data_IF_618257884730
#
_entry.id   IF_618257884730
#
_cell.length_a   1.000
_cell.length_b   1.000
_cell.length_c   1.000
_cell.angle_alpha   90.00
_cell.angle_beta   90.00
_cell.angle_gamma   90.00
#
_symmetry.space_group_name_H-M   'P 1'
#
loop_
_entity.id
_entity.type
_entity.pdbx_description
1 polymer ?
#
# COMPACT_ATOMS: atom_id res chain seq x y z
N UNK A 1 -12.75 4.81 -20.86
CA UNK A 1 -12.02 5.76 -19.66
C UNK A 1 -12.21 5.37 -18.58
N UNK A 2 -11.74 4.61 -17.90
CA UNK A 2 -12.06 4.54 -16.32
C UNK A 2 -12.47 5.58 -15.51
N UNK A 3 -13.77 5.86 -15.11
CA UNK A 3 -14.07 7.26 -14.11
C UNK A 3 -13.60 6.82 -12.66
N UNK A 4 -12.57 7.37 -12.58
CA UNK A 4 -11.81 7.36 -11.24
C UNK A 4 -12.77 8.17 -10.20
N UNK A 5 -13.62 9.29 -10.73
CA UNK A 5 -14.10 10.06 -9.84
C UNK A 5 -15.68 8.84 -9.56
N UNK A 6 -16.22 8.74 -9.86
CA UNK A 6 -17.36 7.64 -9.63
C UNK A 6 -16.61 6.74 -8.84
N UNK A 7 -16.06 5.74 -8.64
CA UNK A 7 -15.78 5.09 -7.96
C UNK A 7 -15.05 5.14 -6.81
N UNK A 8 -14.04 7.03 -7.03
CA UNK A 8 -13.69 7.41 -6.09
C UNK A 8 -14.47 7.82 -4.82
N UNK A 9 -15.81 8.42 -5.30
CA UNK A 9 -17.16 8.95 -4.52
C UNK A 9 -17.65 8.76 -4.05
N UNK A 10 -18.09 7.19 -4.93
CA UNK A 10 -18.85 5.85 -4.39
C UNK A 10 -18.26 5.79 -3.00
N UNK A 11 -16.60 5.19 -3.14
CA UNK A 11 -16.29 4.45 -2.37
C UNK A 11 -16.05 5.62 -1.23
N UNK A 12 -15.62 6.47 -0.78
CA UNK A 12 -16.11 7.72 0.17
C UNK A 12 -17.37 7.73 0.82
N UNK A 13 -18.24 7.57 -0.21
CA UNK A 13 -19.85 7.77 0.86
C UNK A 13 -19.72 6.19 1.66
N UNK A 14 -19.55 5.14 0.66
CA UNK A 14 -19.77 3.96 1.57
C UNK A 14 -19.13 3.75 3.01
N UNK A 15 -17.90 4.33 2.85
CA UNK A 15 -16.99 4.04 3.86
C UNK A 15 -17.00 5.69 4.95
N UNK A 16 -17.73 6.64 4.41
CA UNK A 16 -17.80 7.65 5.13
C UNK A 16 -16.21 8.06 5.35
N UNK A 17 -15.96 8.34 4.34
CA UNK A 17 -14.45 8.84 4.37
C UNK A 17 -14.49 10.37 3.40
N UNK A 18 -13.69 11.78 3.96
CA UNK A 18 -13.53 12.89 3.72
C UNK A 18 -12.28 12.66 2.80
N UNK A 19 -11.78 12.38 1.60
CA UNK A 19 -10.90 12.22 1.09
C UNK A 19 -10.72 13.53 -0.43
N UNK A 20 -9.95 13.57 -0.84
CA UNK A 20 -9.39 14.10 -1.95
C UNK A 20 -8.59 13.40 -2.85
N UNK A 21 -9.02 13.32 -4.03
CA UNK A 21 -8.38 12.75 -5.37
C UNK A 21 -7.45 13.76 -6.40
N UNK A 22 -6.33 13.56 -6.64
CA UNK A 22 -5.10 14.06 -7.21
C UNK A 22 -4.53 13.03 -8.12
N UNK A 23 -4.75 13.79 -9.24
CA UNK A 23 -3.84 13.29 -10.32
C UNK A 23 -2.48 13.72 -11.10
N UNK A 24 -2.22 14.49 -10.06
CA UNK A 24 -0.39 15.08 -10.25
C UNK A 24 -0.05 14.29 -9.21
N UNK A 25 1.04 13.89 -9.62
CA UNK A 25 2.01 13.02 -8.56
C UNK A 25 2.63 13.96 -7.76
N UNK A 26 3.16 13.81 -6.36
CA UNK A 26 4.14 14.50 -5.85
C UNK A 26 5.23 14.49 -6.31
N UNK A 27 6.58 14.99 -6.02
CA UNK A 27 7.60 15.10 -6.52
C UNK A 27 8.09 13.76 -5.92
N UNK A 28 9.01 13.53 -6.65
CA UNK A 28 9.68 11.68 -6.48
C UNK A 28 8.74 10.37 -6.71
N UNK A 29 8.02 10.91 -6.78
CA UNK A 29 6.47 9.65 -7.16
C UNK A 29 6.06 9.76 -8.87
N UNK A 30 6.73 10.20 -9.43
CA UNK A 30 6.36 10.47 -11.06
C UNK A 30 6.26 9.19 -11.31
N UNK A 31 6.66 7.59 -11.34
CA UNK A 31 6.57 6.97 -11.91
C UNK A 31 6.00 5.98 -11.06
N UNK A 32 5.21 6.80 -10.17
CA UNK A 32 4.29 5.40 -9.26
C UNK A 32 2.50 5.55 -9.64
N UNK A 33 2.26 4.42 -9.63
CA UNK A 33 1.23 4.15 -10.62
C UNK A 33 -0.26 5.10 -9.20
N UNK A 34 0.19 5.13 -8.06
CA UNK A 34 -0.62 5.59 -7.00
C UNK A 34 -0.16 6.25 -6.13
N UNK A 35 -0.40 6.65 -5.09
CA UNK A 35 -0.61 6.72 -3.34
C UNK A 35 -1.33 7.09 -2.62
N UNK A 36 -1.75 6.79 -1.38
CA UNK A 36 -2.00 7.24 -0.12
C UNK A 36 -1.58 8.62 0.53
N UNK A 37 -2.05 9.52 0.82
CA UNK A 37 -0.78 10.60 1.50
C UNK A 37 -2.03 11.04 2.57
N UNK A 38 -2.24 10.11 3.60
CA UNK A 38 -2.18 10.57 5.23
C UNK A 38 -3.07 11.61 5.73
N UNK A 39 -1.46 12.16 5.69
CA UNK A 39 -2.02 14.40 6.16
C UNK A 39 -2.57 15.06 5.92
N UNK A 40 -2.32 14.72 3.99
CA UNK A 40 -3.31 15.52 3.17
C UNK A 40 -4.75 14.58 2.61
N UNK A 41 -4.92 13.63 3.17
CA UNK A 41 -6.09 12.61 2.96
C UNK A 41 -6.23 13.25 1.08
N UNK A 42 -5.40 12.64 0.66
CA UNK A 42 -5.44 12.72 -0.95
C UNK A 42 -4.95 11.48 -1.34
N UNK A 43 -5.94 10.54 -2.25
CA UNK A 43 -5.67 9.81 -3.15
C UNK A 43 -4.86 10.40 -4.63
N UNK A 44 -3.93 9.76 -4.55
CA UNK A 44 -2.97 10.39 -5.90
C UNK A 44 -3.45 9.25 -6.96
N UNK A 45 -3.22 9.10 -7.64
CA UNK A 45 -3.66 8.26 -9.51
C UNK A 45 -2.78 9.15 -10.27
N UNK A 46 -1.72 8.43 -10.98
CA UNK A 46 -1.01 8.70 -11.94
C UNK A 46 -1.78 8.48 -13.18
N UNK A 47 -2.77 9.37 -13.48
CA UNK A 47 -3.34 9.29 -14.76
C UNK A 47 -2.79 9.31 -15.98
N UNK A 48 -2.20 9.96 -16.07
CA UNK A 48 -1.18 10.72 -17.44
C UNK A 48 -0.26 9.12 -17.52
N UNK A 49 0.58 8.41 -16.83
CA UNK A 49 1.18 7.56 -16.98
C UNK A 49 0.32 6.36 -17.34
N UNK A 50 -1.01 6.14 -16.50
CA UNK A 50 -2.05 4.98 -16.56
C UNK A 50 -2.85 4.92 -17.97
N UNK A 51 -2.14 6.19 -18.91
CA UNK A 51 -3.58 6.29 -19.79
C UNK A 51 -3.47 5.21 -21.09
N UNK A 52 -2.75 4.36 -21.16
CA UNK A 52 -2.62 3.69 -22.13
C UNK A 52 -2.78 2.23 -21.09
N UNK A 53 -2.64 2.03 -20.49
CA UNK A 53 -2.98 1.01 -19.38
C UNK A 53 -4.83 0.54 -19.35
N UNK A 54 -4.63 -0.86 -19.36
CA UNK A 54 -5.94 -1.52 -19.12
C UNK A 54 -6.95 -0.93 -18.16
N UNK A 55 -8.43 -0.67 -18.54
CA UNK A 55 -9.01 -0.15 -17.68
C UNK A 55 -9.18 -0.92 -16.07
N UNK A 56 -9.33 -1.97 -16.28
CA UNK A 56 -9.06 -3.01 -14.53
C UNK A 56 -8.05 -2.73 -13.92
N UNK A 57 -7.02 -2.54 -14.80
CA UNK A 57 -5.64 -1.95 -13.88
C UNK A 57 -5.48 -0.49 -13.11
N UNK A 58 -6.57 0.49 -14.17
CA UNK A 58 -6.41 1.80 -13.14
C UNK A 58 -7.37 1.84 -12.26
N UNK A 59 -8.27 0.86 -12.39
CA UNK A 59 -9.31 0.45 -11.42
C UNK A 59 -8.80 -0.36 -9.72
N UNK A 60 -7.73 -1.08 -10.08
CA UNK A 60 -6.81 -1.89 -9.46
C UNK A 60 -5.87 -0.99 -8.32
N UNK A 61 -5.31 -0.08 -9.38
CA UNK A 61 -4.73 0.86 -8.24
C UNK A 61 -5.17 2.11 -7.78
N UNK A 62 -6.80 2.08 -8.10
CA UNK A 62 -7.49 3.12 -7.70
C UNK A 62 -8.05 2.47 -6.02
N UNK A 63 -8.40 1.17 -5.98
CA UNK A 63 -9.19 0.93 -5.21
C UNK A 63 -8.09 0.49 -4.20
N UNK A 64 -6.73 0.09 -4.67
CA UNK A 64 -5.91 -0.11 -3.74
C UNK A 64 -5.33 1.13 -2.38
N UNK A 65 -5.11 2.13 -3.22
CA UNK A 65 -4.82 3.19 -2.43
C UNK A 65 -6.19 3.81 -1.79
N UNK A 66 -7.68 3.56 -1.88
CA UNK A 66 -8.41 3.63 -1.40
C UNK A 66 -8.82 2.86 0.12
N UNK A 67 -8.03 1.51 -0.36
CA UNK A 67 -7.91 0.81 0.56
C UNK A 67 -6.97 1.10 1.82
N UNK A 68 -5.74 1.29 1.72
CA UNK A 68 -4.45 2.14 2.76
C UNK A 68 -5.68 4.06 3.17
N UNK A 69 -6.09 4.01 2.48
CA UNK A 69 -7.37 5.42 3.12
C UNK A 69 -7.87 4.81 4.07
N UNK A 70 -8.92 4.09 3.97
CA UNK A 70 -9.56 3.07 4.84
C UNK A 70 -8.55 2.24 6.26
N UNK A 71 -7.48 2.26 5.95
CA UNK A 71 -6.51 1.44 7.06
C UNK A 71 -5.91 2.54 7.83
N UNK A 72 -5.26 3.39 7.26
CA UNK A 72 -4.71 4.67 7.80
C UNK A 72 -6.06 5.31 8.80
N UNK A 73 -7.65 5.71 8.00
CA UNK A 73 -7.98 6.55 9.11
C UNK A 73 -9.13 6.02 9.75
N UNK A 74 -9.66 5.00 9.48
CA UNK A 74 -10.51 3.47 10.25
C UNK A 74 -9.89 2.73 10.49
N UNK A 75 -8.79 2.42 11.78
CA UNK A 75 -8.15 1.49 12.26
C UNK A 75 -8.84 0.47 12.66
N UNK A 76 -10.06 1.02 13.39
CA UNK A 76 -10.95 -0.07 14.19
C UNK A 76 -11.07 -1.27 13.28
N UNK A 77 -11.50 -0.78 11.96
CA UNK A 77 -12.30 -2.01 11.11
C UNK A 77 -11.20 -2.88 10.82
N UNK A 78 -9.58 -3.25 11.29
CA UNK A 78 -8.68 -3.70 10.97
C UNK A 78 -8.11 -4.37 12.22
N UNK A 79 -7.93 -5.12 11.43
CA UNK A 79 -6.67 -6.47 13.02
C UNK A 79 -6.38 -5.57 13.33
N UNK A 80 -4.99 -6.44 14.33
CA UNK A 80 -4.36 -5.58 15.15
C UNK A 80 -3.09 -5.63 13.99
N UNK A 81 -3.17 -6.56 13.10
CA UNK A 81 -2.09 -7.33 12.36
C UNK A 81 -1.60 -6.22 10.94
N UNK A 82 -2.90 -5.40 10.34
CA UNK A 82 -2.74 -4.56 9.66
C UNK A 82 -2.35 -3.51 10.37
N UNK A 83 -3.10 -2.96 11.43
CA UNK A 83 -2.66 -1.84 12.59
C UNK A 83 -1.48 -1.72 12.44
N UNK A 84 -0.76 -2.60 13.48
CA UNK A 84 0.54 -2.87 13.31
C UNK A 84 1.78 -2.89 11.97
N UNK A 85 1.64 -3.12 11.90
CA UNK A 85 2.19 -3.47 9.84
C UNK A 85 2.36 -2.55 9.06
N UNK A 86 0.66 -1.57 9.39
CA UNK A 86 0.73 -0.27 8.33
C UNK A 86 2.08 1.13 9.10
N UNK A 87 2.30 0.70 10.51
CA UNK A 87 3.19 1.95 10.78
C UNK A 87 4.68 1.50 10.21
N UNK A 88 4.72 0.04 9.72
CA UNK A 88 6.25 -0.19 8.85
C UNK A 88 6.28 -0.46 7.34
N UNK A 89 6.92 0.20 6.76
CA UNK A 89 7.93 0.03 5.22
C UNK A 89 8.60 -0.18 5.10
N UNK A 90 8.88 -1.55 4.30
CA UNK A 90 10.34 -2.44 3.89
C UNK A 90 10.76 -2.38 2.52
N UNK A 91 11.62 -1.70 1.87
CA UNK A 91 11.33 -1.62 0.40
C UNK A 91 12.61 -2.80 0.27
N UNK A 92 12.75 -3.10 -1.18
CA UNK A 92 13.40 -4.17 -1.77
C UNK A 92 14.53 -4.04 -1.51
N UNK A 93 15.08 -2.93 -0.98
CA UNK A 93 16.84 -2.81 -1.01
C UNK A 93 16.99 -3.24 0.66
N UNK A 94 16.13 -3.02 1.26
CA UNK A 94 16.47 -3.14 2.60
C UNK A 94 16.67 -1.79 3.47
N UNK A 95 16.00 -0.82 2.60
CA UNK A 95 15.61 0.33 3.78
C UNK A 95 14.06 0.53 4.12
N UNK A 96 13.91 0.58 5.62
CA UNK A 96 12.70 0.81 6.20
C UNK A 96 12.67 2.03 6.34
N UNK A 97 11.44 2.11 6.46
CA UNK A 97 11.18 3.25 7.49
C UNK A 97 9.71 2.67 8.52
N UNK A 98 9.70 3.60 9.71
CA UNK A 98 8.60 3.53 10.50
C UNK A 98 8.10 4.70 10.72
N UNK A 99 6.73 4.96 10.80
CA UNK A 99 5.53 6.01 11.52
C UNK A 99 6.11 6.15 12.55
N UNK A 100 6.06 7.38 13.26
CA UNK A 100 6.30 7.68 14.74
C UNK A 100 5.87 9.28 14.73
N UNK A 101 4.97 9.06 15.59
CA UNK A 101 4.45 10.70 16.09
C UNK A 101 4.25 11.73 14.28
N UNK A 102 3.72 10.65 13.47
CA UNK A 102 3.56 11.44 12.10
C UNK A 102 4.66 11.75 11.39
N UNK A 103 6.17 11.21 11.75
CA UNK A 103 6.97 10.81 10.95
C UNK A 103 7.96 9.84 10.99
N UNK A 104 8.23 9.89 9.21
CA UNK A 104 9.03 8.22 9.04
C UNK A 104 10.07 8.52 9.46
N UNK A 105 10.59 7.77 10.38
CA UNK A 105 12.39 7.77 10.55
C UNK A 105 12.52 6.49 9.91
N UNK A 106 14.06 6.54 9.07
CA UNK A 106 14.72 5.91 8.17
C UNK A 106 15.73 4.81 8.79
N UNK A 107 16.14 3.80 8.84
CA UNK A 107 16.83 2.45 8.78
C UNK A 107 17.07 1.66 7.65
N UNK A 108 18.33 1.08 7.86
CA UNK A 108 19.47 0.29 6.70
C UNK A 108 19.01 -1.32 7.49
N UNK A 109 18.35 -2.20 7.12
CA UNK A 109 19.07 -3.63 7.20
C UNK A 109 19.55 -4.37 6.30
N UNK A 110 20.23 -5.30 6.70
CA UNK A 110 21.05 -6.07 5.97
C UNK A 110 21.00 -6.88 5.68
N UNK A 111 20.71 -7.47 4.07
CA UNK A 111 20.05 -8.61 3.93
C UNK A 111 19.95 -8.60 2.01
N UNK A 112 19.16 -9.99 1.56
CA UNK A 112 19.42 -10.16 0.25
C UNK A 112 18.22 -9.52 -0.55
N UNK A 113 18.16 -8.76 -1.66
CA UNK A 113 17.28 -7.80 -2.57
C UNK A 113 15.52 -8.96 -2.57
N UNK A 114 16.18 -9.99 -3.12
CA UNK A 114 14.62 -11.66 -3.30
C UNK A 114 14.46 -11.80 -1.30
N UNK A 115 14.68 -11.63 -0.71
CA UNK A 115 14.26 -11.64 1.12
C UNK A 115 13.95 -10.19 1.06
N UNK A 116 14.15 -9.44 1.08
CA UNK A 116 13.21 -7.87 1.08
C UNK A 116 12.16 -8.03 -0.17
N UNK A 117 12.79 -8.47 -1.17
CA UNK A 117 11.22 -8.17 -2.10
C UNK A 117 9.95 -9.02 -1.75
N UNK A 118 9.95 -10.40 -0.99
CA UNK A 118 8.93 -11.01 -0.88
C UNK A 118 8.66 -10.03 0.40
N UNK A 119 9.26 -9.83 1.51
CA UNK A 119 8.75 -8.85 2.40
C UNK A 119 7.97 -7.53 1.80
N UNK A 120 8.50 -6.90 1.12
CA UNK A 120 7.95 -5.75 0.68
C UNK A 120 5.95 -6.18 0.38
N UNK A 121 6.09 -6.94 -0.78
CA UNK A 121 5.26 -7.96 -1.39
C UNK A 121 4.48 -8.54 -0.84
N UNK A 122 4.44 -9.05 0.47
CA UNK A 122 3.79 -9.58 1.23
C UNK A 122 3.89 -8.79 2.56
N UNK A 123 3.92 -7.34 2.76
CA UNK A 123 3.08 -6.70 3.74
C UNK A 123 2.05 -6.97 4.21
N UNK A 124 1.57 -7.08 5.71
CA UNK A 124 0.13 -7.94 5.81
C UNK A 124 -0.86 -6.77 5.54
N UNK A 125 -0.64 -5.31 5.46
CA UNK A 125 -1.72 -3.86 5.06
C UNK A 125 -1.13 -3.73 3.46
N UNK A 126 -0.47 -4.47 2.83
CA UNK A 126 -0.16 -4.54 1.19
C UNK A 126 -1.18 -5.70 0.81
N UNK A 127 -0.96 -6.71 1.32
CA UNK A 127 -2.05 -7.71 1.05
C UNK A 127 -3.22 -7.85 1.22
N UNK A 128 -3.80 -6.80 2.17
CA UNK A 128 -5.58 -6.24 2.09
C UNK A 128 -5.48 -5.67 1.05
N UNK A 129 -4.73 -4.50 1.12
CA UNK A 129 -4.82 -3.91 -0.23
C UNK A 129 -4.70 -3.83 -1.17
N UNK A 130 -4.35 -5.15 -1.61
CA UNK A 130 -3.95 -6.00 -2.94
C UNK A 130 -5.59 -7.02 -3.41
N UNK A 131 -5.54 -7.63 -2.26
CA UNK A 131 -6.72 -8.80 -2.24
C UNK A 131 -7.94 -7.91 -2.34
N UNK A 132 -8.16 -6.55 -1.80
CA UNK A 132 -9.30 -6.10 -1.96
C UNK A 132 -9.55 -5.30 -3.25
N UNK A 133 -8.48 -4.47 -3.34
CA UNK A 133 -8.51 -4.08 -4.89
C UNK A 133 -8.93 -4.97 -6.14
N UNK A 134 -8.35 -6.43 -5.99
CA UNK A 134 -8.22 -7.49 -6.82
C UNK A 134 -10.08 -8.03 -6.79
N UNK A 135 -10.40 -8.19 -5.43
CA UNK A 135 -12.21 -8.30 -5.24
C UNK A 135 -13.12 -7.08 -5.83
N UNK A 136 -12.49 -5.72 -5.53
CA UNK A 136 -13.54 -4.87 -6.37
C UNK A 136 -13.72 -5.04 -7.59
N UNK A 137 -12.44 -5.03 -8.42
CA UNK A 137 -12.26 -5.24 -9.88
C UNK A 137 -13.11 -6.20 -10.50
N UNK A 138 -12.96 -7.72 -9.93
CA UNK A 138 -13.35 -8.69 -10.26
C UNK A 138 -14.82 -9.04 -10.10
N UNK A 139 -15.60 -7.71 -9.25
CA UNK A 139 -16.86 -7.29 -9.15
C UNK A 139 -17.02 -6.43 -10.50
N UNK A 140 -16.58 -5.96 -10.62
CA UNK A 140 -16.67 -4.53 -11.89
C UNK A 140 -16.30 -5.18 -13.68
N UNK A 141 -15.59 -6.21 -13.51
CA UNK A 141 -14.73 -6.27 -14.74
C UNK A 141 -14.98 -8.35 -14.76
N UNK A 142 -15.22 -8.80 -13.95
CA UNK A 142 -15.04 -10.14 -13.49
C UNK A 142 -14.05 -10.60 -13.54
N UNK A 143 -13.38 -12.18 -13.59
CA UNK A 143 -12.24 -13.25 -13.12
C UNK A 143 -11.44 -13.33 -13.95
N UNK A 144 -10.57 -12.52 -14.73
CA UNK A 144 -9.97 -12.94 -16.06
C UNK A 144 -8.69 -13.35 -15.76
N UNK A 145 -7.95 -14.12 -16.77
CA UNK A 145 -6.77 -13.92 -15.82
C UNK A 145 -5.59 -13.24 -16.12
N UNK A 146 -5.40 -12.16 -16.46
CA UNK A 146 -4.91 -10.99 -17.16
C UNK A 146 -5.23 -10.63 -15.05
N UNK A 147 -6.38 -10.27 -15.07
CA UNK A 147 -6.59 -9.51 -13.34
C UNK A 147 -5.70 -10.26 -12.75
N UNK A 148 -6.01 -11.87 -12.45
CA UNK A 148 -5.35 -12.85 -12.07
C UNK A 148 -3.97 -12.62 -11.59
N UNK A 149 -3.20 -12.29 -13.19
CA UNK A 149 -1.68 -12.40 -13.76
C UNK A 149 -1.07 -11.16 -12.42
N UNK A 150 -2.01 -9.70 -12.60
CA UNK A 150 -1.55 -8.61 -11.93
C UNK A 150 -1.62 -9.09 -10.53
N UNK A 151 -2.64 -9.70 -9.83
CA UNK A 151 -3.03 -9.87 -8.49
C UNK A 151 -1.81 -10.78 -7.88
N UNK A 152 -1.35 -11.47 -8.51
CA UNK A 152 -0.29 -12.48 -8.24
C UNK A 152 1.14 -11.82 -8.62
N UNK A 153 1.19 -10.96 -9.59
CA UNK A 153 2.53 -9.88 -9.27
C UNK A 153 3.00 -8.98 -8.13
N UNK A 154 1.45 -8.77 -7.46
CA UNK A 154 1.71 -7.78 -6.33
C UNK A 154 1.64 -8.38 -4.97
N UNK A 155 1.51 -9.94 -5.14
CA UNK A 155 1.70 -11.06 -3.77
C UNK A 155 3.25 -11.26 -4.23
N UNK A 156 3.70 -12.22 -2.48
CA UNK A 156 5.03 -13.02 -2.89
C UNK A 156 4.75 -14.43 -3.18
N UNK A 157 5.70 -15.15 -3.98
CA UNK A 157 5.17 -16.38 -4.61
C UNK A 157 5.21 -17.44 -3.27
N UNK A 158 5.54 -17.43 -1.93
CA UNK A 158 5.05 -18.41 -0.98
C UNK A 158 4.75 -16.97 0.55
N UNK A 159 3.36 -17.93 0.71
CA UNK A 159 3.27 -17.07 1.98
C UNK A 159 4.50 -16.73 3.35
N UNK A 160 4.32 -15.93 3.46
CA UNK A 160 5.59 -15.17 4.31
C UNK A 160 4.87 -15.35 6.02
N UNK A 161 5.33 -16.47 7.50
CA UNK A 161 4.95 -16.72 8.20
C UNK A 161 5.05 -15.22 8.95
N UNK A 162 4.08 -14.66 9.99
CA UNK A 162 3.37 -13.89 10.68
C UNK A 162 4.67 -13.50 11.73
N UNK A 163 5.34 -14.14 12.24
CA UNK A 163 7.00 -14.09 13.02
C UNK A 163 8.19 -13.70 12.34
N UNK A 164 8.06 -13.98 11.21
CA UNK A 164 8.93 -13.24 10.14
C UNK A 164 8.98 -11.57 10.14
N UNK A 165 7.43 -11.25 9.65
CA UNK A 165 7.37 -9.46 10.11
C UNK A 165 7.69 -9.44 11.36
N UNK A 166 6.89 -9.96 12.34
CA UNK A 166 7.39 -9.34 13.78
C UNK A 166 9.02 -9.13 14.26
N UNK A 167 9.70 -10.02 14.12
CA UNK A 167 10.96 -9.88 13.81
C UNK A 167 11.65 -8.51 12.64
N UNK A 168 11.53 -8.71 12.41
CA UNK A 168 12.19 -7.92 11.26
C UNK A 168 11.60 -6.47 11.62
N UNK A 169 10.34 -6.12 11.94
CA UNK A 169 9.56 -4.98 12.47
C UNK A 169 10.27 -4.44 14.07
N UNK A 170 11.04 -5.96 15.11
CA UNK A 170 11.50 -5.35 15.82
C UNK A 170 13.38 -5.22 15.70
N UNK A 171 13.73 -5.90 14.29
CA UNK A 171 15.04 -5.27 13.96
C UNK A 171 15.38 -3.74 13.45
N UNK A 172 13.91 -3.01 13.10
CA UNK A 172 13.63 -2.06 12.50
C UNK A 172 13.71 -0.85 14.10
N UNK A 173 13.01 -1.06 14.94
CA UNK A 173 12.79 -0.76 16.20
C UNK A 173 14.17 -0.88 16.73
N UNK A 174 15.04 -1.95 17.01
CA UNK A 174 16.44 -1.69 17.65
C UNK A 174 17.22 -0.92 16.78
N UNK A 175 17.18 -0.46 15.10
CA UNK A 175 18.36 -0.17 14.76
C UNK A 175 17.36 1.68 14.80
N UNK A 176 16.55 2.12 14.98
CA UNK A 176 16.15 3.61 15.14
C UNK A 176 16.44 3.77 16.49
N UNK A 177 16.18 3.09 17.83
CA UNK A 177 16.83 3.27 19.17
C UNK A 177 17.92 3.44 19.46
N UNK A 178 18.93 2.56 18.61
CA UNK A 178 20.51 2.60 18.58
C UNK A 178 20.88 3.99 17.84
N UNK A 179 20.14 4.94 16.81
CA UNK A 179 20.66 5.68 16.38
C UNK A 179 20.24 7.04 16.67
N UNK A 180 19.59 6.52 18.10
CA UNK A 180 19.30 8.30 18.67
C UNK A 180 17.92 8.05 18.07
N UNK A 181 17.37 7.87 17.10
CA UNK A 181 16.52 8.68 15.98
C UNK A 181 14.94 8.48 17.10
N UNK A 182 15.01 7.94 18.18
CA UNK A 182 13.64 7.49 19.55
C UNK A 182 13.25 8.80 19.94
N UNK A 183 13.94 10.26 20.27
CA UNK A 183 13.81 10.70 20.73
C UNK A 183 12.74 12.01 21.41
#
# INVERSE_FOLDING_TARGET
>A
MFDYKMYFDKYCKDNRLHLKISFNMPSGYETANGMFNFETKTVFINAPYLSDVAEYKKAFYLFHELRHASQYLNPEQFSDEINHSIQYTIMYDGTCYKLVNGKYLECKLDGDEEYFTNLYLGQPYEMDANTFAYEEVKKIYGDSEELRKMYESCIPPQPIPRELYESTFAMIDEKLSNSGLSR
#
